data_IF_569856446329
#
_entry.id   IF_569856446329
#
_cell.length_a   1.000
_cell.length_b   1.000
_cell.length_c   1.000
_cell.angle_alpha   90.00
_cell.angle_beta   90.00
_cell.angle_gamma   90.00
#
_symmetry.space_group_name_H-M   'P 1'
#
loop_
_entity.id
_entity.type
_entity.pdbx_description
1 polymer ?
#
# COMPACT_ATOMS: atom_id res chain seq x y z
N UNK A 1 -1.17 16.29 26.92
CA UNK A 1 -1.05 15.04 27.86
C UNK A 1 0.26 13.99 26.72
N UNK A 2 1.25 14.59 27.34
CA UNK A 2 2.74 13.57 26.59
C UNK A 2 2.55 12.51 27.11
N UNK A 3 2.32 11.77 26.26
CA UNK A 3 2.26 10.06 26.49
C UNK A 3 3.88 9.84 26.76
N UNK A 4 3.74 9.06 27.79
CA UNK A 4 5.63 9.00 28.29
C UNK A 4 6.25 7.57 27.21
N UNK A 5 7.63 8.14 26.74
CA UNK A 5 8.41 7.66 26.39
C UNK A 5 8.43 6.07 26.63
N UNK A 6 8.25 5.66 27.60
CA UNK A 6 8.31 4.57 28.73
C UNK A 6 7.43 3.24 28.10
N UNK A 7 6.03 4.06 27.47
CA UNK A 7 5.18 3.30 26.77
C UNK A 7 5.84 2.94 25.63
N UNK A 8 6.50 3.92 24.76
CA UNK A 8 6.70 3.27 23.35
C UNK A 8 7.50 1.75 23.35
N UNK A 9 8.57 2.14 24.11
CA UNK A 9 9.73 0.49 24.63
C UNK A 9 8.75 -0.39 25.47
N UNK A 10 7.47 -0.17 25.80
CA UNK A 10 6.72 -0.74 26.62
C UNK A 10 6.08 -2.18 25.45
N UNK A 11 5.23 -0.98 24.60
CA UNK A 11 4.39 -1.90 23.44
C UNK A 11 5.09 -2.14 22.49
N UNK A 12 6.79 -1.60 21.93
CA UNK A 12 7.87 -2.58 21.14
C UNK A 12 7.81 -3.52 21.86
N UNK A 13 8.08 -3.94 23.10
CA UNK A 13 8.67 -5.26 23.44
C UNK A 13 7.56 -5.84 23.41
N UNK A 14 6.09 -5.35 23.46
CA UNK A 14 4.94 -6.50 23.71
C UNK A 14 5.31 -7.35 22.10
N UNK A 15 4.71 -6.64 21.25
CA UNK A 15 5.54 -6.72 19.63
C UNK A 15 6.26 -7.68 19.82
N UNK A 16 7.47 -7.47 20.67
CA UNK A 16 8.56 -8.54 20.38
C UNK A 16 8.11 -9.81 20.45
N UNK A 17 7.53 -10.04 21.49
CA UNK A 17 7.19 -11.21 22.75
C UNK A 17 5.74 -11.56 21.77
N UNK A 18 4.93 -10.57 21.09
CA UNK A 18 3.91 -11.23 20.61
C UNK A 18 4.45 -11.88 19.64
N UNK A 19 5.53 -11.59 18.40
CA UNK A 19 6.35 -12.11 17.25
C UNK A 19 6.62 -13.10 17.57
N UNK A 20 7.15 -13.62 18.79
CA UNK A 20 7.81 -15.05 18.96
C UNK A 20 6.68 -15.97 18.92
N UNK A 21 5.65 -15.59 19.57
CA UNK A 21 4.53 -16.42 19.81
C UNK A 21 3.84 -16.98 18.64
N UNK A 22 4.23 -16.38 17.28
CA UNK A 22 3.91 -16.55 16.00
C UNK A 22 2.58 -15.12 15.78
N UNK A 23 2.16 -14.91 16.55
CA UNK A 23 0.69 -13.97 16.78
C UNK A 23 0.88 -12.61 15.80
N UNK A 24 1.33 -13.20 14.41
CA UNK A 24 1.71 -11.61 13.80
C UNK A 24 0.78 -10.47 13.55
N UNK A 25 -0.29 -10.85 13.96
CA UNK A 25 -1.46 -9.19 13.57
C UNK A 25 -1.71 -8.59 15.14
N UNK A 26 -1.31 -9.45 16.38
CA UNK A 26 -1.17 -8.22 17.61
C UNK A 26 0.02 -8.15 17.67
N UNK A 27 1.05 -8.78 17.32
CA UNK A 27 2.54 -8.21 17.22
C UNK A 27 2.31 -6.62 16.49
N UNK A 28 2.15 -7.08 15.18
CA UNK A 28 1.88 -5.62 13.91
C UNK A 28 1.11 -4.61 14.79
N UNK A 29 -0.18 -4.66 15.46
CA UNK A 29 -0.78 -4.08 16.56
C UNK A 29 0.21 -2.98 17.52
N UNK A 30 0.84 -3.90 18.32
CA UNK A 30 1.59 -3.66 19.26
C UNK A 30 2.67 -2.84 18.79
N UNK A 31 3.49 -3.01 17.55
CA UNK A 31 3.95 -1.78 17.22
C UNK A 31 3.65 -0.71 16.37
N UNK A 32 2.40 -0.71 16.08
CA UNK A 32 1.80 0.44 15.68
C UNK A 32 1.85 1.57 16.50
N UNK A 33 1.14 0.69 17.91
CA UNK A 33 0.42 1.57 19.22
C UNK A 33 2.27 2.45 19.33
N UNK A 34 3.10 1.36 19.10
CA UNK A 34 5.29 1.99 19.64
C UNK A 34 5.00 3.26 18.82
N UNK A 35 4.71 3.09 17.51
CA UNK A 35 5.19 3.95 16.70
C UNK A 35 3.92 5.29 16.83
N UNK A 36 3.28 5.03 17.22
CA UNK A 36 1.79 5.92 16.90
C UNK A 36 2.22 7.02 18.08
N UNK A 37 3.09 6.51 19.12
CA UNK A 37 3.74 7.34 20.28
C UNK A 37 5.30 7.81 20.26
N UNK A 38 5.72 6.85 19.36
CA UNK A 38 7.56 7.31 18.74
C UNK A 38 7.52 7.43 17.38
N UNK A 39 7.34 8.18 16.53
CA UNK A 39 6.95 7.98 14.92
C UNK A 39 8.73 8.00 14.61
N UNK A 40 9.58 8.18 14.99
CA UNK A 40 11.32 7.58 14.69
C UNK A 40 11.69 6.45 15.17
N UNK A 41 10.25 5.45 15.60
CA UNK A 41 11.61 4.24 16.26
C UNK A 41 11.20 3.17 15.39
N UNK A 42 13.08 3.46 14.75
CA UNK A 42 13.44 2.45 13.77
C UNK A 42 13.67 1.16 13.97
N UNK A 43 13.52 0.49 15.38
CA UNK A 43 13.70 -0.59 15.40
C UNK A 43 12.07 -1.25 15.47
N UNK A 44 11.29 -0.37 15.79
CA UNK A 44 9.98 -0.85 15.58
C UNK A 44 9.34 -0.63 14.07
N UNK A 45 9.86 0.03 13.57
CA UNK A 45 9.32 -0.11 12.00
C UNK A 45 10.13 -1.38 11.16
N UNK A 46 11.36 -1.85 11.52
CA UNK A 46 11.73 -2.88 11.10
C UNK A 46 11.19 -4.27 11.78
N UNK A 47 11.17 -4.42 12.47
CA UNK A 47 9.92 -5.59 13.28
C UNK A 47 9.08 -5.48 12.86
N UNK A 48 8.20 -4.41 12.72
CA UNK A 48 6.88 -4.79 12.32
C UNK A 48 6.77 -5.18 10.46
N UNK A 49 8.14 -4.70 9.78
CA UNK A 49 8.02 -4.80 8.33
C UNK A 49 8.25 -6.41 8.60
N UNK A 50 9.35 -7.14 9.12
CA UNK A 50 9.19 -8.72 9.49
C UNK A 50 8.07 -8.98 9.77
N UNK A 51 7.01 -8.74 10.74
CA UNK A 51 5.87 -9.46 11.32
C UNK A 51 4.82 -8.93 10.04
N UNK A 52 5.00 -8.02 9.11
CA UNK A 52 4.24 -8.06 7.91
C UNK A 52 4.50 -8.86 6.62
N UNK A 53 5.16 -9.95 7.40
CA UNK A 53 5.63 -10.25 6.05
C UNK A 53 4.48 -11.65 5.76
N UNK A 54 3.87 -11.81 4.48
CA UNK A 54 3.36 -12.98 4.36
C UNK A 54 2.09 -12.91 5.06
N UNK A 55 1.55 -11.98 5.38
CA UNK A 55 0.36 -11.44 6.08
C UNK A 55 -0.88 -10.91 5.55
N UNK A 56 -2.11 -11.22 5.72
CA UNK A 56 -3.25 -10.85 4.69
C UNK A 56 -3.81 -10.63 6.03
N UNK A 57 -4.67 -9.15 6.04
CA UNK A 57 -5.64 -9.03 7.12
C UNK A 57 -7.09 -8.84 6.59
N UNK A 58 -7.98 -9.41 6.87
CA UNK A 58 -9.26 -9.37 6.64
C UNK A 58 -10.26 -8.85 7.10
N UNK A 59 -9.87 -7.30 7.86
CA UNK A 59 -10.42 -6.18 8.19
C UNK A 59 -9.93 -5.08 8.02
N UNK A 60 -10.45 -3.88 7.74
CA UNK A 60 -9.91 -2.42 7.78
C UNK A 60 -9.22 -2.03 8.65
N UNK A 61 -7.90 -1.25 8.50
CA UNK A 61 -7.01 -0.97 9.36
C UNK A 61 -6.76 1.03 8.81
N UNK A 62 -7.30 1.44 8.81
CA UNK A 62 -6.24 2.86 8.46
C UNK A 62 -5.53 3.81 9.27
N UNK A 63 -5.32 3.43 10.16
CA UNK A 63 -4.27 3.65 11.16
C UNK A 63 -2.85 3.04 10.98
N UNK A 64 -2.69 1.87 10.23
CA UNK A 64 -1.97 0.74 10.00
C UNK A 64 -1.59 0.92 8.53
N UNK A 65 -2.54 1.44 7.40
CA UNK A 65 -2.36 1.95 6.03
C UNK A 65 -1.09 3.05 6.83
N UNK A 66 -1.49 4.14 7.26
CA UNK A 66 -0.80 5.53 7.39
C UNK A 66 0.60 4.79 8.06
N UNK A 67 0.65 4.17 9.09
CA UNK A 67 2.09 3.29 9.38
C UNK A 67 3.09 2.23 8.52
N UNK A 68 2.12 1.47 7.08
CA UNK A 68 2.57 1.22 6.19
C UNK A 68 3.36 2.09 5.46
N UNK A 69 2.55 3.02 4.80
CA UNK A 69 3.08 4.35 4.21
C UNK A 69 3.93 4.82 4.21
N UNK A 70 4.30 5.38 5.79
CA UNK A 70 5.52 5.35 6.97
C UNK A 70 6.62 4.80 6.71
N UNK A 71 6.16 3.72 6.95
CA UNK A 71 7.83 2.44 6.80
C UNK A 71 7.87 2.30 5.25
N UNK A 72 7.63 2.40 4.11
CA UNK A 72 7.70 2.62 2.63
C UNK A 72 8.65 3.64 2.39
N UNK A 73 8.29 5.00 3.13
CA UNK A 73 8.74 6.37 2.86
C UNK A 73 10.83 6.36 3.71
N UNK A 74 10.86 5.29 4.88
CA UNK A 74 11.94 5.35 5.18
C UNK A 74 12.99 4.23 4.82
N UNK A 75 13.86 4.81 4.98
CA UNK A 75 15.58 3.90 4.19
C UNK A 75 15.20 2.75 5.55
N UNK A 76 14.53 1.81 5.35
CA UNK A 76 14.77 0.49 6.28
C UNK A 76 15.49 -0.59 5.27
N UNK A 77 15.76 -1.57 6.20
CA UNK A 77 16.21 -2.96 5.61
C UNK A 77 14.60 -3.64 5.40
N UNK A 78 13.63 -3.03 5.55
CA UNK A 78 12.39 -4.09 4.64
C UNK A 78 12.67 -3.99 3.18
N UNK A 79 12.37 -4.60 2.34
CA UNK A 79 12.00 -4.59 0.85
C UNK A 79 10.61 -4.24 0.90
N UNK A 80 10.00 -3.47 0.35
CA UNK A 80 8.84 -3.31 -0.13
C UNK A 80 7.73 -4.52 -0.99
N UNK A 81 8.34 -5.26 -1.49
CA UNK A 81 7.79 -6.54 -1.79
C UNK A 81 7.14 -7.35 -0.94
N UNK A 82 8.55 -7.34 0.21
CA UNK A 82 7.72 -8.41 1.67
C UNK A 82 6.67 -8.23 2.19
N UNK A 83 6.34 -6.80 1.71
CA UNK A 83 5.03 -5.76 2.77
C UNK A 83 3.98 -5.69 1.77
N UNK A 84 4.47 -5.90 0.33
CA UNK A 84 3.41 -5.43 -0.75
C UNK A 84 1.73 -6.19 -0.65
N UNK A 85 1.63 -7.53 -0.39
CA UNK A 85 0.61 -8.65 -0.24
C UNK A 85 0.09 -7.72 1.54
N UNK A 86 0.21 -7.52 2.53
CA UNK A 86 -0.23 -7.38 3.53
C UNK A 86 -0.82 -5.73 3.01
N UNK A 87 -0.22 -5.03 2.59
CA UNK A 87 -0.93 -3.38 2.22
C UNK A 87 -1.65 -4.02 1.33
N UNK A 88 -1.46 -4.53 0.27
CA UNK A 88 -2.81 -4.22 -0.68
C UNK A 88 -3.94 -5.18 -0.31
N UNK A 89 -3.72 -6.10 0.77
CA UNK A 89 -4.94 -7.11 1.40
C UNK A 89 -5.66 -5.29 2.44
N UNK A 90 -5.11 -4.60 2.71
CA UNK A 90 -5.32 -3.85 3.55
C UNK A 90 -6.64 -2.64 2.59
N UNK A 91 -5.88 -2.39 1.55
CA UNK A 91 -6.17 -1.40 0.26
C UNK A 91 -7.57 -2.05 -0.19
N UNK A 92 -7.97 -3.34 -0.17
CA UNK A 92 -8.94 -3.64 -1.05
C UNK A 92 -9.71 -3.69 -0.10
N UNK A 93 -10.02 -3.06 1.32
CA UNK A 93 -11.51 -2.52 2.31
C UNK A 93 -11.52 -1.06 1.69
N UNK A 94 -10.74 -0.45 1.42
CA UNK A 94 -11.05 0.81 0.84
C UNK A 94 -12.16 1.06 -0.46
N UNK A 95 -13.05 1.66 0.04
CA UNK A 95 -14.43 1.84 -0.27
C UNK A 95 -14.47 2.11 -2.28
N UNK A 96 -13.58 3.28 -2.16
CA UNK A 96 -12.81 3.71 -3.39
C UNK A 96 -12.80 2.73 -4.58
N UNK A 97 -11.50 1.97 -4.45
CA UNK A 97 -10.90 1.12 -4.53
C UNK A 97 -11.41 0.17 -5.13
N UNK A 98 -12.08 -0.82 -4.17
CA UNK A 98 -13.75 -2.16 -3.75
C UNK A 98 -14.22 -1.43 -5.08
N UNK A 99 -15.08 -0.47 -4.86
CA UNK A 99 -15.77 -0.24 -5.98
C UNK A 99 -15.09 -0.17 -7.47
N UNK A 100 -14.30 0.36 -7.76
CA UNK A 100 -13.74 0.12 -9.12
C UNK A 100 -13.16 -1.25 -9.65
N UNK A 101 -12.48 -2.13 -8.32
CA UNK A 101 -12.21 -3.43 -8.92
C UNK A 101 -13.53 -3.85 -9.19
N UNK A 102 -14.72 -3.74 -8.39
CA UNK A 102 -15.96 -4.69 -9.24
C UNK A 102 -16.84 -3.91 -10.19
N UNK A 103 -16.44 -2.81 -10.40
CA UNK A 103 -17.39 -2.57 -11.72
C UNK A 103 -16.44 -2.89 -13.04
N UNK A 104 -14.66 -3.04 -12.90
CA UNK A 104 -14.14 -3.58 -13.67
C UNK A 104 -14.74 -5.33 -13.87
N UNK A 105 -14.32 -6.22 -13.00
CA UNK A 105 -15.31 -6.87 -13.00
C UNK A 105 -16.28 -7.59 -13.66
N UNK A 106 -17.71 -6.62 -13.52
CA UNK A 106 -19.06 -6.71 -14.02
C UNK A 106 -18.88 -6.21 -15.31
N UNK A 107 -18.25 -5.78 -15.86
CA UNK A 107 -18.34 -4.97 -17.48
C UNK A 107 -19.84 -4.20 -18.33
N UNK A 108 -20.22 -3.94 -16.83
CA UNK A 108 -21.72 -3.34 -16.82
C UNK A 108 -21.69 -1.54 -17.13
N UNK A 109 -20.67 -1.02 -17.02
CA UNK A 109 -20.72 0.39 -17.09
C UNK A 109 -19.19 0.97 -17.33
N UNK A 110 -18.34 1.47 -18.34
CA UNK A 110 -17.52 1.83 -18.23
C UNK A 110 -17.26 2.98 -17.37
N UNK A 111 -16.85 3.17 -16.29
CA UNK A 111 -16.33 4.30 -15.45
C UNK A 111 -15.67 4.98 -15.90
N UNK A 112 -15.93 6.97 -15.68
CA UNK A 112 -14.86 7.61 -16.28
C UNK A 112 -13.49 7.47 -15.75
N UNK A 113 -12.54 7.45 -16.90
CA UNK A 113 -11.06 7.45 -16.62
C UNK A 113 -11.00 8.57 -15.62
N UNK A 114 -11.22 9.86 -15.46
CA UNK A 114 -11.34 10.97 -14.26
C UNK A 114 -11.38 11.06 -13.18
N UNK A 115 -12.64 9.79 -13.16
CA UNK A 115 -13.38 9.76 -11.68
C UNK A 115 -12.85 8.77 -11.07
N UNK A 116 -11.77 7.60 -11.82
CA UNK A 116 -10.76 6.48 -11.17
C UNK A 116 -9.80 6.90 -11.01
N UNK A 117 -9.22 7.99 -11.90
CA UNK A 117 -7.56 8.79 -11.38
C UNK A 117 -8.29 9.10 -10.39
N UNK A 118 -9.36 10.10 -9.90
CA UNK A 118 -9.52 10.89 -8.84
C UNK A 118 -9.36 10.22 -7.38
N UNK A 119 -10.31 9.00 -7.56
CA UNK A 119 -10.49 8.35 -6.58
C UNK A 119 -9.01 7.49 -6.10
N UNK A 120 -8.44 7.27 -7.12
CA UNK A 120 -7.22 6.57 -6.52
C UNK A 120 -5.98 7.12 -5.67
N UNK A 121 -6.18 8.67 -6.45
CA UNK A 121 -5.17 9.36 -6.41
C UNK A 121 -5.08 10.13 -4.75
N UNK A 122 -6.28 9.27 -4.26
CA UNK A 122 -6.73 9.96 -2.54
C UNK A 122 -5.71 8.54 -1.86
N UNK A 123 -5.44 7.40 -2.55
CA UNK A 123 -4.75 6.74 -1.76
C UNK A 123 -3.26 6.75 -1.69
N UNK A 124 -2.78 7.09 -0.55
CA UNK A 124 -1.19 7.78 -0.83
C UNK A 124 -0.82 5.73 -0.09
N UNK A 125 -1.38 5.04 0.14
CA UNK A 125 -0.50 3.91 0.54
C UNK A 125 -0.31 3.00 -1.34
N UNK A 126 -1.86 3.16 -1.68
CA UNK A 126 -1.33 2.48 -3.24
C UNK A 126 -0.58 3.26 -3.97
N UNK A 127 -0.33 4.59 -4.03
CA UNK A 127 0.36 5.42 -5.20
C UNK A 127 1.75 5.18 -4.44
N UNK A 128 2.18 4.55 -3.66
CA UNK A 128 3.28 4.35 -2.75
C UNK A 128 3.99 3.16 -3.24
N UNK A 129 3.31 1.87 -2.99
CA UNK A 129 3.28 0.66 -3.43
C UNK A 129 3.92 1.02 -4.59
N UNK A 130 2.91 1.44 -5.62
CA UNK A 130 3.14 1.03 -7.20
C UNK A 130 4.61 2.03 -7.46
N UNK A 131 4.65 3.15 -7.19
CA UNK A 131 6.27 3.54 -7.49
C UNK A 131 7.27 2.86 -7.07
N UNK A 132 7.66 1.67 -5.67
CA UNK A 132 8.55 1.23 -5.23
C UNK A 132 8.91 -0.24 -5.54
N UNK A 133 7.64 -1.01 -5.73
CA UNK A 133 7.61 -2.55 -6.26
C UNK A 133 6.17 -3.01 -7.15
N UNK A 134 6.80 -3.92 -7.96
CA UNK A 134 5.57 -4.86 -8.19
C UNK A 134 4.50 -5.14 -7.44
N UNK A 135 3.18 -4.57 -7.93
CA UNK A 135 2.01 -5.54 -7.34
C UNK A 135 1.72 -6.77 -7.34
N UNK A 136 1.68 -7.89 -6.39
CA UNK A 136 1.39 -9.11 -6.41
C UNK A 136 0.15 -9.48 -6.09
N UNK A 137 -0.84 -8.74 -7.10
CA UNK A 137 -2.72 -8.69 -6.95
C UNK A 137 -2.65 -8.68 -8.53
N UNK A 138 -4.00 -9.99 -8.96
CA UNK A 138 -4.08 -9.66 -10.80
C UNK A 138 -5.15 -8.48 -10.88
N UNK A 139 -6.48 -8.48 -10.00
CA UNK A 139 -7.31 -8.00 -9.65
C UNK A 139 -6.50 -6.22 -10.31
N UNK A 140 -5.50 -5.76 -8.94
CA UNK A 140 -5.27 -4.20 -9.31
C UNK A 140 -4.43 -4.30 -11.09
N UNK A 141 -3.52 -5.34 -11.12
CA UNK A 141 -2.63 -5.19 -12.72
C UNK A 141 -3.68 -5.42 -13.94
N UNK A 142 -5.11 -6.06 -13.92
CA UNK A 142 -5.83 -5.95 -14.99
C UNK A 142 -6.17 -4.13 -15.20
N UNK A 143 -6.61 -3.75 -13.85
CA UNK A 143 -7.62 -2.58 -13.47
C UNK A 143 -6.13 -1.36 -14.12
N UNK A 144 -4.96 -1.85 -13.96
CA UNK A 144 -4.19 -0.57 -14.26
C UNK A 144 -3.46 -0.81 -15.69
N UNK A 145 -4.14 -2.37 -16.37
CA UNK A 145 -3.48 -2.55 -17.53
C UNK A 145 -4.15 -1.63 -18.54
N UNK A 146 -5.63 -1.66 -17.96
CA UNK A 146 -6.92 -0.84 -18.69
C UNK A 146 -6.95 0.75 -18.74
N UNK A 147 -6.12 0.95 -17.22
CA UNK A 147 -6.14 2.66 -17.53
C UNK A 147 -5.15 3.08 -17.78
N UNK A 148 -3.72 2.08 -18.12
CA UNK A 148 -2.97 2.55 -19.23
C UNK A 148 -3.44 2.64 -20.77
N UNK A 149 -4.03 1.83 -20.98
CA UNK A 149 -4.77 1.72 -22.35
C UNK A 149 -5.61 2.77 -22.37
N UNK A 150 -6.15 2.98 -22.05
CA UNK A 150 -7.30 4.50 -21.77
C UNK A 150 -6.81 5.82 -21.62
N UNK A 151 -5.34 5.95 -20.68
CA UNK A 151 -4.59 7.07 -20.83
C UNK A 151 -4.38 7.22 -22.21
N UNK A 152 -3.47 6.04 -22.62
CA UNK A 152 -2.80 6.63 -23.91
C UNK A 152 -3.42 6.87 -25.10
N UNK A 153 -4.91 6.70 -25.19
CA UNK A 153 -5.97 6.94 -25.77
C UNK A 153 -6.57 8.66 -25.54
N UNK A 154 -6.32 8.98 -24.08
CA UNK A 154 -6.91 10.23 -23.67
C UNK A 154 -5.94 11.44 -23.28
N UNK A 155 -5.20 11.07 -23.18
CA UNK A 155 -3.86 11.88 -23.15
C UNK A 155 -4.01 13.73 -23.04
N UNK A 156 -5.12 13.58 -24.37
CA UNK A 156 -5.42 15.28 -24.51
C UNK A 156 -6.71 16.18 -23.82
N UNK A 157 -7.08 15.11 -22.72
CA UNK A 157 -8.13 15.09 -21.97
C UNK A 157 -7.74 15.18 -20.59
N UNK A 158 -6.85 15.15 -20.21
CA UNK A 158 -6.37 15.08 -18.73
C UNK A 158 -5.61 16.57 -18.48
N UNK A 159 -6.28 16.72 -17.20
CA UNK A 159 -5.95 18.62 -16.61
C UNK A 159 -4.68 18.92 -16.22
N UNK A 160 -4.00 17.62 -15.85
CA UNK A 160 -2.64 18.35 -15.01
C UNK A 160 -2.55 18.61 -13.59
N UNK A 161 -3.77 17.99 -13.18
CA UNK A 161 -4.18 18.31 -11.41
C UNK A 161 -2.51 17.55 -11.13
N UNK A 162 -2.16 18.37 -9.80
CA UNK A 162 -1.36 17.97 -8.81
C UNK A 162 -1.62 16.08 -9.04
N UNK A 163 -2.92 15.62 -8.06
CA UNK A 163 -2.84 14.42 -7.33
C UNK A 163 -2.88 13.76 -9.05
N UNK A 164 -3.21 13.92 -10.50
CA UNK A 164 -3.25 13.28 -11.88
C UNK A 164 -1.72 13.28 -12.11
N UNK A 165 -0.89 14.07 -11.88
CA UNK A 165 0.05 14.19 -12.28
C UNK A 165 0.89 12.72 -11.06
N UNK A 166 0.73 13.01 -9.73
CA UNK A 166 1.39 12.07 -9.24
C UNK A 166 0.69 10.47 -9.46
N UNK A 167 -0.15 10.14 -9.95
CA UNK A 167 -0.49 9.21 -10.07
C UNK A 167 0.00 8.46 -11.44
N UNK A 168 0.34 9.54 -12.56
CA UNK A 168 0.44 9.21 -14.19
C UNK A 168 1.80 8.88 -13.65
N UNK A 169 2.16 9.13 -12.75
CA UNK A 169 4.09 9.18 -12.49
C UNK A 169 4.10 7.46 -11.23
N UNK A 170 3.46 7.21 -10.62
CA UNK A 170 3.15 5.80 -9.63
C UNK A 170 2.98 4.46 -11.00
N UNK A 171 1.92 4.89 -12.06
CA UNK A 171 1.68 3.96 -12.79
C UNK A 171 2.56 4.10 -13.90
N UNK A 172 3.39 4.93 -14.44
CA UNK A 172 4.58 4.67 -15.01
C UNK A 172 5.55 3.89 -14.29
N UNK A 173 6.00 4.15 -13.50
CA UNK A 173 7.08 3.41 -12.85
C UNK A 173 6.43 1.38 -12.55
N UNK A 174 5.13 1.90 -12.48
CA UNK A 174 4.56 0.61 -12.14
C UNK A 174 4.97 -0.23 -13.41
N UNK A 175 4.26 0.14 -14.50
CA UNK A 175 4.89 -0.64 -16.15
C UNK A 175 6.76 -1.01 -15.79
N UNK A 176 7.15 0.16 -15.50
CA UNK A 176 8.31 -0.58 -15.79
C UNK A 176 9.47 -1.45 -14.68
N UNK A 177 8.82 -1.69 -13.31
CA UNK A 177 9.17 -2.72 -12.36
C UNK A 177 8.10 -3.49 -13.10
N UNK A 178 7.04 -3.99 -13.71
CA UNK A 178 6.56 -5.09 -14.15
C UNK A 178 7.17 -5.70 -15.16
N UNK A 179 7.55 -4.92 -16.21
CA UNK A 179 8.01 -5.19 -17.44
C UNK A 179 9.37 -5.97 -17.10
N UNK A 180 10.24 -5.52 -15.81
CA UNK A 180 11.19 -6.43 -15.63
C UNK A 180 10.80 -8.10 -15.11
N UNK A 181 9.70 -7.99 -14.51
CA UNK A 181 9.59 -9.80 -14.04
C UNK A 181 8.43 -10.87 -15.29
N UNK A 182 7.80 -10.08 -16.11
CA UNK A 182 7.50 -10.58 -17.39
C UNK A 182 8.69 -11.37 -18.53
N UNK A 183 9.68 -10.41 -18.69
CA UNK A 183 10.63 -11.07 -19.39
C UNK A 183 11.47 -12.14 -18.88
N UNK A 184 11.12 -12.61 -17.61
CA UNK A 184 12.08 -13.71 -16.94
C UNK A 184 11.82 -15.19 -16.78
N UNK A 185 10.11 -14.86 -17.66
CA UNK A 185 9.74 -16.28 -17.52
C UNK A 185 9.46 -16.73 -19.26
N UNK A 186 10.33 -16.58 -20.11
CA UNK A 186 10.46 -17.40 -21.42
C UNK A 186 12.11 -17.19 -21.47
#
# INVERSE_FOLDING_TARGET
>A
LSLKPDYADAYYNMGNALKEQGKLEEAIEAYNKALAIKPDYAEAYNNMGIALKGVVFNQPNPGLQKTITSLLNKKLHVRPSDIARAAISLLKFEPKLKRHLKQYLVAEVEPKLHDIIADISELPLLLKLMSVCPLPDLDLENLFSELRASLLVSISDLTGSPGELEFQSALALQCFTNEYIYNQSE
#
